data_IF_662612241919
#
_entry.id   IF_662612241919
#
_cell.length_a   1.000
_cell.length_b   1.000
_cell.length_c   1.000
_cell.angle_alpha   90.00
_cell.angle_beta   90.00
_cell.angle_gamma   90.00
#
_symmetry.space_group_name_H-M   'P 1'
#
loop_
_entity.id
_entity.type
_entity.pdbx_description
1 polymer ?
#
# COMPACT_ATOMS: atom_id res chain seq x y z
N UNK A 1 1.48 8.43 -71.88
CA UNK A 1 0.48 8.47 -70.60
C UNK A 1 1.04 9.16 -69.52
N UNK A 2 1.47 10.96 -69.74
CA UNK A 2 2.26 11.26 -69.08
C UNK A 2 1.13 11.71 -67.72
N UNK A 3 1.93 11.12 -66.32
CA UNK A 3 1.27 11.43 -64.92
C UNK A 3 0.84 12.51 -64.96
N UNK A 4 0.10 13.81 -64.47
CA UNK A 4 -0.52 15.10 -64.58
C UNK A 4 0.22 15.21 -62.93
N UNK A 5 1.36 16.22 -63.31
CA UNK A 5 2.08 16.63 -62.59
C UNK A 5 1.17 16.86 -60.84
N UNK A 6 0.18 17.60 -61.28
CA UNK A 6 -0.98 17.61 -59.88
C UNK A 6 -1.32 16.59 -59.48
N UNK A 7 -1.75 15.40 -60.28
CA UNK A 7 -2.06 14.11 -59.51
C UNK A 7 -1.03 13.78 -58.48
N UNK A 8 0.43 14.08 -58.84
CA UNK A 8 1.59 13.29 -58.45
C UNK A 8 2.04 14.05 -56.72
N UNK A 9 1.51 15.73 -57.01
CA UNK A 9 1.73 16.77 -55.93
C UNK A 9 0.30 15.93 -54.89
N UNK A 10 -1.00 15.75 -54.95
CA UNK A 10 -1.90 15.68 -54.63
C UNK A 10 -1.61 14.17 -53.47
N UNK A 11 -0.47 13.51 -54.22
CA UNK A 11 -0.66 11.81 -53.95
C UNK A 11 0.62 12.26 -52.86
N UNK A 12 1.71 13.10 -53.00
CA UNK A 12 2.51 13.11 -51.70
C UNK A 12 2.38 13.77 -50.88
N UNK A 13 1.38 14.50 -50.65
CA UNK A 13 0.68 15.30 -49.94
C UNK A 13 -0.36 14.44 -49.25
N UNK A 14 -1.13 13.42 -49.47
CA UNK A 14 -1.85 12.58 -48.82
C UNK A 14 -0.84 11.59 -48.15
N UNK A 15 0.33 11.20 -48.85
CA UNK A 15 1.15 10.18 -48.11
C UNK A 15 1.64 10.86 -46.57
N UNK A 16 2.04 12.27 -46.61
CA UNK A 16 2.72 12.74 -45.74
C UNK A 16 1.62 13.40 -44.82
N UNK A 17 0.42 13.43 -44.91
CA UNK A 17 -1.00 13.23 -44.13
C UNK A 17 -1.09 12.41 -43.44
N UNK A 18 -0.72 10.64 -43.95
CA UNK A 18 -0.69 9.12 -43.55
C UNK A 18 0.17 9.14 -42.71
N UNK A 19 1.25 9.87 -42.90
CA UNK A 19 2.73 9.85 -41.71
C UNK A 19 2.33 10.46 -40.46
N UNK A 20 1.89 11.69 -40.99
CA UNK A 20 1.97 12.17 -39.68
C UNK A 20 0.63 11.95 -38.91
N UNK A 21 -0.46 11.08 -39.59
CA UNK A 21 -1.36 10.45 -38.40
C UNK A 21 -0.81 9.27 -37.82
N UNK A 22 -0.19 8.85 -38.33
CA UNK A 22 0.84 7.80 -37.60
C UNK A 22 1.77 8.01 -36.89
N UNK A 23 1.99 9.38 -37.09
CA UNK A 23 3.05 9.74 -35.78
C UNK A 23 2.01 10.34 -34.41
N UNK A 24 0.80 10.46 -34.47
CA UNK A 24 -0.12 11.11 -33.77
C UNK A 24 -0.29 9.95 -32.92
N UNK A 25 -0.59 8.75 -33.50
CA UNK A 25 -1.01 7.55 -32.68
C UNK A 25 -0.37 6.76 -32.29
N UNK A 26 1.29 6.44 -32.68
CA UNK A 26 2.33 6.39 -31.92
C UNK A 26 2.81 6.54 -30.30
N UNK A 27 2.60 7.89 -30.54
CA UNK A 27 2.83 9.12 -29.61
C UNK A 27 2.15 8.87 -28.21
N UNK A 28 0.74 8.56 -28.45
CA UNK A 28 -0.72 8.29 -27.99
C UNK A 28 -0.14 6.84 -27.15
N UNK A 29 0.02 6.06 -28.01
CA UNK A 29 0.48 4.22 -27.65
C UNK A 29 1.46 4.31 -26.48
N UNK A 30 2.36 5.04 -27.21
CA UNK A 30 3.50 4.99 -26.06
C UNK A 30 3.57 5.46 -24.66
N UNK A 31 2.34 6.89 -24.18
CA UNK A 31 2.09 7.53 -23.81
C UNK A 31 1.18 6.05 -22.23
N UNK A 32 0.40 5.84 -23.45
CA UNK A 32 -0.34 4.82 -22.54
C UNK A 32 -0.23 3.46 -21.71
N UNK A 33 0.83 3.29 -23.21
CA UNK A 33 2.11 2.25 -22.39
C UNK A 33 3.63 2.82 -21.21
N UNK A 34 3.17 3.84 -20.74
CA UNK A 34 4.49 4.49 -20.26
C UNK A 34 4.01 3.80 -19.00
N UNK A 35 5.75 2.82 -18.88
CA UNK A 35 5.68 2.76 -17.83
C UNK A 35 5.80 2.92 -16.92
N UNK A 36 4.79 2.27 -15.50
CA UNK A 36 4.35 3.14 -14.37
C UNK A 36 6.02 3.16 -13.67
N UNK A 37 6.31 4.79 -13.21
CA UNK A 37 7.79 5.39 -12.79
C UNK A 37 8.02 4.63 -11.44
N UNK A 38 7.40 3.49 -11.04
CA UNK A 38 7.18 3.09 -9.91
C UNK A 38 8.09 1.83 -9.70
N UNK A 39 8.85 1.30 -8.80
CA UNK A 39 9.42 0.69 -9.09
C UNK A 39 9.74 -0.48 -8.10
N UNK A 40 8.77 -0.20 -6.45
CA UNK A 40 8.24 -0.95 -5.83
C UNK A 40 7.09 -0.38 -5.07
N UNK A 41 6.81 -1.63 -4.14
CA UNK A 41 5.40 -1.08 -3.52
C UNK A 41 5.96 -2.02 -2.05
N UNK A 42 5.05 -1.42 -1.30
CA UNK A 42 5.08 -1.20 0.28
C UNK A 42 3.78 -1.23 0.68
N UNK A 43 3.38 -2.40 2.00
CA UNK A 43 2.07 -1.69 2.73
C UNK A 43 2.35 -1.84 4.07
N UNK A 44 1.56 -1.22 4.42
CA UNK A 44 1.19 -0.97 6.13
C UNK A 44 -0.29 -1.37 6.42
N UNK A 45 -0.01 -2.75 7.30
CA UNK A 45 -1.10 -3.17 7.56
C UNK A 45 -1.52 -3.02 9.02
N UNK A 46 -2.78 -2.49 9.82
CA UNK A 46 -3.10 -2.15 10.97
C UNK A 46 -4.50 -3.14 11.73
N UNK A 47 -3.98 -3.60 12.54
CA UNK A 47 -5.37 -3.97 12.98
C UNK A 47 -5.12 -2.86 14.63
N UNK A 48 -5.91 -2.31 15.35
CA UNK A 48 -5.91 -1.11 16.22
C UNK A 48 -6.62 -1.98 17.26
N UNK A 49 -7.45 -2.78 16.79
CA UNK A 49 -8.56 -3.35 18.01
C UNK A 49 -7.54 -5.06 18.69
N UNK A 50 -8.01 -4.52 19.95
CA UNK A 50 -8.35 -5.61 20.71
C UNK A 50 -9.07 -6.11 21.07
N UNK A 51 -8.96 -7.62 22.41
CA UNK A 51 -9.76 -8.83 22.55
C UNK A 51 -10.37 -9.55 21.63
N UNK A 52 -10.91 -10.77 22.09
CA UNK A 52 -11.44 -11.63 21.24
C UNK A 52 -12.82 -11.44 20.06
N UNK A 53 -13.45 -10.43 20.93
CA UNK A 53 -14.74 -9.96 20.29
C UNK A 53 -14.43 -9.60 19.42
N UNK A 54 -13.54 -8.67 19.10
CA UNK A 54 -12.68 -7.84 17.60
C UNK A 54 -11.98 -8.87 17.01
N UNK A 55 -11.46 -10.65 16.92
CA UNK A 55 -11.17 -11.40 15.75
C UNK A 55 -11.19 -10.86 14.57
N UNK A 56 -12.39 -10.21 14.34
CA UNK A 56 -12.50 -10.18 12.81
C UNK A 56 -11.24 -9.03 12.27
N UNK A 57 -11.28 -8.25 12.87
CA UNK A 57 -10.35 -6.86 12.66
C UNK A 57 -8.60 -7.49 12.14
N UNK A 58 -8.49 -8.53 13.38
CA UNK A 58 -7.06 -9.15 13.11
C UNK A 58 -7.15 -10.27 11.41
N UNK A 59 -8.55 -11.00 11.71
CA UNK A 59 -8.55 -11.60 10.86
C UNK A 59 -8.53 -10.88 9.28
N UNK A 60 -8.98 -9.88 9.13
CA UNK A 60 -9.11 -8.88 7.75
C UNK A 60 -7.31 -8.56 7.63
N UNK A 61 -6.87 -8.38 8.48
CA UNK A 61 -5.25 -7.95 8.46
C UNK A 61 -4.42 -9.00 7.66
N UNK A 62 -4.67 -9.85 8.20
CA UNK A 62 -4.12 -11.40 8.32
C UNK A 62 -4.52 -12.03 6.84
N UNK A 63 -5.75 -11.95 6.53
CA UNK A 63 -5.99 -12.16 5.31
C UNK A 63 -5.50 -11.36 3.71
N UNK A 64 -5.33 -9.81 3.76
CA UNK A 64 -4.55 -8.99 3.08
C UNK A 64 -2.86 -9.62 3.55
N UNK A 65 -2.94 -9.51 4.33
CA UNK A 65 -1.02 -9.91 4.40
C UNK A 65 -0.73 -11.41 3.74
N UNK A 66 -1.36 -12.17 3.94
CA UNK A 66 -1.18 -13.70 3.60
C UNK A 66 -1.20 -13.53 1.72
N UNK A 67 -2.36 -12.68 1.48
CA UNK A 67 -2.45 -11.71 -0.06
C UNK A 67 -1.13 -11.37 -0.85
N UNK A 68 -0.85 -10.70 -0.27
CA UNK A 68 0.50 -9.82 -0.31
C UNK A 68 1.51 -10.74 -0.76
N UNK A 69 1.97 -11.81 0.37
CA UNK A 69 2.70 -12.98 -0.14
C UNK A 69 2.64 -13.25 -1.22
N UNK A 70 1.37 -14.25 -1.11
CA UNK A 70 0.97 -15.22 -2.56
C UNK A 70 1.01 -14.07 -3.51
N UNK A 71 1.18 -13.14 -3.62
CA UNK A 71 1.69 -12.30 -4.78
C UNK A 71 3.55 -11.73 -4.60
N UNK A 72 3.83 -12.70 -3.48
CA UNK A 72 5.47 -12.05 -4.00
C UNK A 72 5.93 -11.07 -3.18
N UNK A 73 4.65 -10.48 -2.78
CA UNK A 73 5.57 -9.16 -1.27
C UNK A 73 6.75 -9.65 -0.17
N UNK A 74 7.56 -9.42 -0.27
CA UNK A 74 8.42 -9.59 0.58
C UNK A 74 8.36 -9.14 2.14
N UNK A 75 8.17 -9.84 2.78
CA UNK A 75 8.01 -9.18 4.61
C UNK A 75 8.97 -7.91 4.95
N UNK A 76 10.10 -7.10 4.21
CA UNK A 76 10.94 -6.52 4.54
C UNK A 76 9.77 -5.22 3.83
N UNK A 77 8.92 -5.89 3.08
CA UNK A 77 7.96 -4.33 2.03
C UNK A 77 6.22 -4.23 2.82
N UNK A 78 6.85 -4.95 4.32
CA UNK A 78 4.80 -5.25 4.69
C UNK A 78 5.46 -4.72 6.22
N UNK A 79 4.87 -4.24 6.47
CA UNK A 79 4.68 -3.06 7.85
C UNK A 79 3.73 -3.47 8.60
N UNK A 80 3.46 -4.76 9.75
CA UNK A 80 2.41 -5.48 10.25
C UNK A 80 2.18 -4.89 11.75
N UNK A 81 0.95 -4.39 12.07
CA UNK A 81 1.04 -3.25 13.26
C UNK A 81 -0.92 -4.61 13.90
N UNK A 82 -0.52 -5.39 15.04
CA UNK A 82 -1.18 -6.20 15.80
C UNK A 82 -1.36 -5.79 17.05
N UNK A 83 -2.80 -5.58 17.32
CA UNK A 83 -2.58 -4.89 18.65
C UNK A 83 -2.86 -5.66 20.02
N UNK A 84 -3.07 -7.17 19.06
CA UNK A 84 -3.94 -8.34 20.01
C UNK A 84 -3.02 -9.76 19.11
N UNK A 85 -2.51 -10.69 20.18
CA UNK A 85 -2.04 -11.82 19.77
C UNK A 85 -3.44 -12.79 20.04
N UNK A 86 -4.82 -12.71 18.91
CA UNK A 86 -5.64 -13.49 18.98
C UNK A 86 -5.14 -15.11 18.47
N UNK A 87 -4.18 -15.43 17.34
CA UNK A 87 -3.80 -16.94 17.87
C UNK A 87 -3.39 -17.54 19.08
N UNK A 88 -2.97 -16.67 20.04
CA UNK A 88 -2.93 -17.57 21.11
C UNK A 88 -3.87 -16.89 22.53
N UNK A 89 -4.97 -16.37 22.28
CA UNK A 89 -6.09 -15.73 22.95
C UNK A 89 -6.56 -17.59 23.59
N UNK A 90 -6.63 -17.12 25.08
CA UNK A 90 -6.97 -18.21 25.56
C UNK A 90 -8.89 -19.07 25.50
N UNK A 91 -9.65 -17.86 24.75
CA UNK A 91 -10.65 -18.25 24.13
C UNK A 91 -10.44 -19.06 22.73
N UNK A 92 -9.20 -19.23 21.98
CA UNK A 92 -9.10 -19.55 21.16
C UNK A 92 -9.55 -20.80 20.77
N UNK A 93 -10.59 -21.60 20.04
CA UNK A 93 -10.38 -23.54 20.25
C UNK A 93 -9.63 -23.97 19.40
N UNK A 94 -8.69 -23.03 18.44
CA UNK A 94 -7.61 -23.51 17.34
C UNK A 94 -6.21 -22.76 17.75
N UNK A 95 -5.61 -23.16 18.73
CA UNK A 95 -4.42 -22.63 19.15
C UNK A 95 -3.24 -22.33 17.69
N UNK A 96 -2.90 -21.36 18.31
CA UNK A 96 -1.89 -21.40 16.38
C UNK A 96 -2.47 -20.50 15.47
N UNK A 97 -3.94 -20.74 15.26
CA UNK A 97 -4.65 -20.35 14.29
C UNK A 97 -5.61 -19.26 14.27
N UNK A 98 -5.87 -18.73 13.08
CA UNK A 98 -7.18 -17.86 12.88
C UNK A 98 -7.37 -18.11 10.96
N UNK A 99 -8.80 -17.29 11.62
CA UNK A 99 -9.31 -18.19 10.02
C UNK A 99 -10.07 -16.92 9.38
N UNK A 100 -10.99 -16.89 8.52
CA UNK A 100 -11.59 -15.44 8.25
C UNK A 100 -12.69 -15.91 7.67
N UNK A 101 -12.96 -18.11 7.54
CA UNK A 101 -14.51 -18.52 6.86
C UNK A 101 -15.25 -19.05 8.48
N UNK A 102 -16.36 -19.84 8.24
CA UNK A 102 -16.80 -20.79 9.29
C UNK A 102 -16.09 -21.92 9.07
N UNK A 103 -15.81 -23.11 7.74
CA UNK A 103 -15.26 -23.80 7.81
C UNK A 103 -14.03 -23.70 8.53
N UNK A 104 -13.03 -23.07 8.46
CA UNK A 104 -11.71 -22.74 8.49
C UNK A 104 -10.29 -23.25 7.42
N UNK A 105 -11.02 -23.34 6.43
CA UNK A 105 -10.34 -24.13 5.55
C UNK A 105 -8.90 -23.46 5.21
N UNK A 106 -8.90 -22.24 5.22
CA UNK A 106 -7.58 -21.93 5.24
C UNK A 106 -6.93 -20.63 6.67
N UNK A 107 -5.94 -21.25 7.71
CA UNK A 107 -5.33 -20.75 8.58
C UNK A 107 -4.62 -19.67 7.87
N UNK A 108 -4.68 -18.45 8.37
CA UNK A 108 -3.83 -17.09 7.97
C UNK A 108 -2.83 -17.16 8.85
N UNK A 109 -2.69 -17.11 9.65
CA UNK A 109 -1.19 -17.15 10.71
C UNK A 109 -0.40 -18.03 10.36
N UNK A 110 0.17 -18.17 9.60
CA UNK A 110 1.48 -18.87 8.85
C UNK A 110 2.74 -18.51 10.00
N UNK A 111 2.98 -19.89 9.69
CA UNK A 111 4.69 -19.47 11.14
C UNK A 111 5.30 -18.61 10.49
N UNK A 112 5.76 -18.28 9.60
CA UNK A 112 6.98 -17.01 8.99
C UNK A 112 5.90 -15.58 9.15
N UNK A 113 4.80 -15.17 9.87
CA UNK A 113 4.13 -14.05 9.86
C UNK A 113 5.21 -13.28 10.98
N UNK A 114 5.66 -12.19 9.83
CA UNK A 114 6.51 -11.28 10.65
C UNK A 114 5.70 -10.04 11.34
N UNK A 115 5.43 -10.16 12.70
CA UNK A 115 4.79 -9.13 13.25
C UNK A 115 5.62 -8.08 13.28
N UNK A 116 5.79 -6.58 13.09
CA UNK A 116 6.29 -5.54 12.91
C UNK A 116 6.23 -5.40 14.37
N UNK A 117 4.87 -4.08 14.72
CA UNK A 117 4.03 -3.79 16.15
C UNK A 117 3.03 -4.43 16.76
N UNK A 118 3.44 -5.10 17.62
CA UNK A 118 2.56 -6.03 18.96
C UNK A 118 2.09 -5.65 20.06
N UNK A 119 1.01 -5.81 20.27
CA UNK A 119 0.63 -4.96 21.19
C UNK A 119 0.54 -4.07 21.38
N UNK A 120 1.05 -3.75 22.94
CA UNK A 120 1.61 -2.00 23.58
C UNK A 120 1.90 -0.96 22.20
N UNK A 121 2.50 -1.98 21.49
CA UNK A 121 3.46 -0.96 20.29
C UNK A 121 2.34 -0.14 19.31
N UNK A 122 1.15 -0.46 19.11
CA UNK A 122 0.53 -0.26 18.04
C UNK A 122 -0.60 0.98 18.57
N UNK A 123 0.14 1.40 18.78
CA UNK A 123 -0.65 3.42 18.53
C UNK A 123 0.00 4.24 17.99
N UNK A 124 -1.41 5.32 17.95
CA UNK A 124 -1.63 5.88 16.78
C UNK A 124 -0.47 6.72 16.32
N UNK A 125 0.47 7.28 17.38
CA UNK A 125 2.05 7.71 17.75
C UNK A 125 2.41 6.70 16.40
N UNK A 126 2.92 5.62 16.91
CA UNK A 126 3.67 5.14 16.26
C UNK A 126 3.36 4.07 14.86
N UNK A 127 2.40 4.73 14.05
CA UNK A 127 1.53 4.97 12.92
C UNK A 127 1.87 6.30 12.36
N UNK A 128 2.19 7.01 12.85
CA UNK A 128 2.20 8.69 12.26
C UNK A 128 3.56 8.84 12.12
N UNK A 129 4.42 8.74 13.47
CA UNK A 129 6.25 8.18 13.08
C UNK A 129 6.28 7.26 12.45
N UNK A 130 6.16 6.10 11.89
CA UNK A 130 6.10 5.44 10.76
C UNK A 130 6.29 6.24 9.59
N UNK A 131 4.45 6.77 9.06
CA UNK A 131 4.28 7.46 8.07
C UNK A 131 5.01 8.66 7.55
N UNK A 132 5.53 9.47 9.03
CA UNK A 132 6.18 10.37 8.65
C UNK A 132 8.03 10.09 8.53
N UNK A 133 8.49 9.34 8.60
CA UNK A 133 9.78 9.08 8.91
C UNK A 133 10.27 9.39 9.97
N UNK A 134 9.76 9.72 11.48
CA UNK A 134 10.45 10.30 12.68
C UNK A 134 10.90 9.27 13.33
N UNK A 135 10.84 7.80 13.50
CA UNK A 135 10.99 7.32 14.24
C UNK A 135 12.57 7.41 15.11
N UNK A 136 12.90 7.12 15.99
CA UNK A 136 14.37 7.13 16.52
C UNK A 136 15.20 6.58 15.59
N UNK A 137 16.79 7.14 15.76
CA UNK A 137 17.71 6.14 14.88
C UNK A 137 17.46 5.07 15.31
N UNK A 138 17.23 4.83 16.79
CA UNK A 138 17.78 3.24 17.22
C UNK A 138 16.66 1.84 16.57
N UNK A 139 15.48 2.56 16.13
CA UNK A 139 14.26 1.87 16.05
C UNK A 139 14.56 0.56 14.31
N UNK A 140 14.65 -0.15 14.26
CA UNK A 140 15.12 -1.37 14.00
C UNK A 140 14.28 -1.06 12.35
N UNK A 141 14.84 -2.12 11.63
CA UNK A 141 14.70 -1.98 10.30
C UNK A 141 13.04 -2.11 9.46
N UNK A 142 13.08 -3.58 9.97
CA UNK A 142 11.36 -3.73 9.94
C UNK A 142 10.41 -3.11 10.69
N UNK A 143 11.01 -1.86 11.53
CA UNK A 143 10.41 -1.19 12.16
C UNK A 143 9.92 0.59 11.09
N UNK A 144 10.19 0.08 10.06
CA UNK A 144 10.95 1.70 9.43
C UNK A 144 10.29 1.06 7.38
N UNK A 145 9.53 2.43 7.43
CA UNK A 145 8.38 2.77 5.88
C UNK A 145 9.72 2.93 4.82
N UNK A 146 10.67 2.19 4.39
CA UNK A 146 11.77 3.18 3.61
C UNK A 146 11.07 3.36 2.07
N UNK A 147 9.70 3.63 2.09
CA UNK A 147 9.73 4.20 0.69
C UNK A 147 10.01 5.52 0.19
N UNK A 148 10.09 5.22 -0.51
CA UNK A 148 10.70 6.98 -1.88
C UNK A 148 9.51 7.05 -3.08
N UNK A 149 10.58 8.36 -3.37
CA UNK A 149 9.32 8.95 -4.82
C UNK A 149 9.01 8.29 -5.82
N UNK A 150 9.35 7.02 -5.91
CA UNK A 150 8.68 4.94 -7.29
C UNK A 150 8.01 4.49 -6.62
N UNK A 151 7.77 4.81 -5.12
CA UNK A 151 7.24 3.64 -4.37
C UNK A 151 5.60 3.81 -4.23
N UNK A 152 4.98 2.43 -4.48
CA UNK A 152 3.37 2.57 -4.02
C UNK A 152 3.29 2.31 -2.43
N UNK A 153 2.23 3.11 -1.96
CA UNK A 153 2.66 2.61 -0.35
C UNK A 153 0.97 1.81 -0.40
N UNK A 154 0.35 0.26 0.22
CA UNK A 154 -1.04 0.68 0.59
C UNK A 154 -1.08 0.95 1.64
N UNK A 155 -1.99 1.46 2.50
CA UNK A 155 -2.22 1.43 3.90
C UNK A 155 -3.81 0.98 3.55
N UNK A 156 -3.96 -0.32 4.71
CA UNK A 156 -4.75 -0.50 5.45
C UNK A 156 -4.75 -0.71 7.01
N UNK A 157 -6.31 0.22 7.58
CA UNK A 157 -6.87 0.16 8.78
C UNK A 157 -7.75 -0.53 9.07
N UNK A 158 -7.86 -1.11 9.80
CA UNK A 158 -9.23 -1.97 10.37
C UNK A 158 -9.08 -1.81 11.95
N UNK A 159 -10.00 -1.56 12.59
CA UNK A 159 -10.93 -1.31 13.69
C UNK A 159 -12.01 -0.75 13.92
N UNK A 160 -12.51 -0.19 15.04
CA UNK A 160 -13.70 0.72 15.40
C UNK A 160 -13.34 2.10 14.86
N UNK A 161 -14.29 3.03 14.31
CA UNK A 161 -14.18 4.34 14.06
C UNK A 161 -15.16 4.90 14.71
N UNK A 162 -15.29 6.04 14.72
CA UNK A 162 -16.46 7.21 14.49
C UNK A 162 -16.31 8.10 13.57
N UNK A 163 -16.79 9.06 13.92
CA UNK A 163 -17.00 11.01 13.27
C UNK A 163 -15.61 11.32 13.20
N UNK A 164 -14.72 11.20 12.54
CA UNK A 164 -13.14 11.59 12.29
C UNK A 164 -12.05 11.12 13.03
N UNK A 165 -12.73 9.78 13.49
CA UNK A 165 -11.43 9.05 13.90
C UNK A 165 -11.39 7.66 13.84
N UNK A 166 -10.37 7.20 14.26
CA UNK A 166 -10.41 5.62 14.08
C UNK A 166 -9.68 5.15 16.08
N UNK A 167 -9.86 4.19 16.80
CA UNK A 167 -9.55 3.80 17.47
C UNK A 167 -8.73 3.30 17.58
N UNK A 168 -8.01 3.14 18.60
CA UNK A 168 -6.54 2.39 19.02
C UNK A 168 -6.37 1.76 20.37
N UNK A 169 -5.97 0.61 20.58
CA UNK A 169 -6.28 -0.06 21.57
C UNK A 169 -7.75 0.38 22.99
N UNK A 170 -9.00 0.81 22.53
CA UNK A 170 -10.17 1.52 23.15
C UNK A 170 -9.29 2.14 23.87
N UNK A 171 -8.25 2.92 24.04
CA UNK A 171 -7.70 4.52 24.81
C UNK A 171 -7.46 5.40 24.20
N UNK A 172 -7.04 5.31 22.68
CA UNK A 172 -6.43 6.37 21.93
C UNK A 172 -7.65 6.58 20.50
N UNK A 173 -7.02 7.48 20.18
CA UNK A 173 -8.01 7.75 18.69
C UNK A 173 -6.63 8.24 17.63
N UNK A 174 -6.69 7.78 16.10
CA UNK A 174 -6.29 8.73 15.15
C UNK A 174 -7.52 9.67 15.00
N UNK A 175 -6.80 10.76 14.55
CA UNK A 175 -8.08 11.65 14.19
C UNK A 175 -7.90 11.65 12.83
N UNK A 176 -8.91 12.14 11.55
CA UNK A 176 -9.53 12.17 10.29
C UNK A 176 -7.75 13.26 10.05
N UNK A 177 -7.75 14.13 11.30
CA UNK A 177 -6.56 15.67 10.74
C UNK A 177 -5.00 15.04 10.99
N UNK A 178 -4.68 14.06 11.53
CA UNK A 178 -3.90 13.17 11.97
C UNK A 178 -3.11 12.46 10.77
N UNK A 179 -4.03 11.92 10.54
CA UNK A 179 -4.27 11.10 8.99
C UNK A 179 -3.85 11.80 8.04
N UNK A 180 -4.62 12.96 7.37
CA UNK A 180 -3.90 13.79 6.41
C UNK A 180 -2.98 14.60 6.75
N UNK A 181 -2.40 14.89 8.13
CA UNK A 181 -1.32 15.58 7.74
C UNK A 181 0.58 14.44 7.82
N UNK A 182 0.08 13.38 8.46
CA UNK A 182 0.89 12.18 8.06
C UNK A 182 1.20 11.96 6.56
N UNK A 183 0.01 11.82 5.65
CA UNK A 183 -0.15 11.39 4.23
C UNK A 183 0.67 12.60 3.68
N UNK A 184 0.03 14.08 4.08
CA UNK A 184 0.61 15.40 3.24
C UNK A 184 2.10 15.36 3.76
N UNK A 185 2.23 15.29 5.34
CA UNK A 185 4.08 14.89 4.98
C UNK A 185 5.04 13.60 4.12
N UNK A 186 4.19 12.99 4.07
CA UNK A 186 4.56 11.89 2.81
C UNK A 186 5.08 12.35 1.38
N UNK A 187 3.43 13.00 1.17
CA UNK A 187 3.84 13.52 -0.17
C UNK A 187 4.72 14.41 -0.21
N UNK A 188 4.88 15.74 0.77
CA UNK A 188 6.15 16.49 0.78
C UNK A 188 7.70 16.28 0.82
N UNK A 189 7.76 15.08 1.43
CA UNK A 189 8.86 14.41 1.46
C UNK A 189 9.33 13.36 -0.27
N UNK A 190 8.44 13.54 -0.66
CA UNK A 190 8.51 12.43 -1.61
C UNK A 190 8.80 13.92 -2.81
N UNK A 191 7.96 15.34 -2.96
CA UNK A 191 8.32 16.12 -3.97
C UNK A 191 9.88 16.93 -3.45
N UNK A 192 10.56 16.47 -2.17
CA UNK A 192 12.03 16.97 -2.13
C UNK A 192 12.65 15.96 -2.44
N UNK A 193 12.63 14.58 -2.53
CA UNK A 193 13.54 13.77 -2.62
C UNK A 193 13.67 13.73 -4.62
N UNK A 194 12.40 14.64 -5.07
CA UNK A 194 12.68 14.66 -6.45
C UNK A 194 13.64 16.01 -6.92
N UNK A 195 12.87 17.07 -6.29
CA UNK A 195 14.07 18.03 -6.40
C UNK A 195 14.95 18.32 -6.27
N UNK A 196 16.26 17.49 -5.02
CA UNK A 196 17.45 17.48 -5.23
C UNK A 196 18.25 16.96 -6.42
N UNK A 197 17.88 16.80 -7.60
CA UNK A 197 18.63 16.85 -8.48
C UNK A 197 18.28 17.60 -9.90
#
# INVERSE_FOLDING_TARGET
MLLNKNKLIFFFLFLIKIIFLFSIECSSINNFFAKSTHTNNWAVLVCSSRFWFNYRHVSNVLSLYKSLKRLGMPDSNIILMLADNIPCNARNPSPAAIYNNAHSHQNLFLEDTEVDYRGYEVTAENLVRLLTSRQINSTPRNKRLLSNSQSNVLIYLTGHGGEGFLKFQDAEELTSQDLADAIETMWQQKSRSINRF
#
